data_IF_707587951505
#
_entry.id   IF_707587951505
#
_cell.length_a   1.000
_cell.length_b   1.000
_cell.length_c   1.000
_cell.angle_alpha   90.00
_cell.angle_beta   90.00
_cell.angle_gamma   90.00
#
_symmetry.space_group_name_H-M   'P 1'
#
loop_
_entity.id
_entity.type
_entity.pdbx_description
1 polymer ?
#
# COMPACT_ATOMS: atom_id res chain seq x y z
N UNK A 1 24.70 8.96 11.12
CA UNK A 1 24.52 8.41 9.95
C UNK A 1 24.27 8.14 8.30
N UNK A 2 25.04 8.21 7.57
CA UNK A 2 24.33 8.32 6.52
C UNK A 2 24.13 6.81 5.54
N UNK A 3 22.54 7.44 5.43
CA UNK A 3 22.41 5.89 4.46
C UNK A 3 22.61 6.24 3.25
N UNK A 4 24.01 5.28 3.02
CA UNK A 4 24.49 4.74 1.64
C UNK A 4 23.90 4.19 1.15
N UNK A 5 22.86 4.02 0.50
CA UNK A 5 22.51 3.32 -0.66
C UNK A 5 21.70 4.46 -1.59
N UNK A 6 21.81 4.05 -2.95
CA UNK A 6 21.07 4.34 -4.19
C UNK A 6 19.64 4.15 -3.93
N UNK A 7 19.31 4.99 -5.10
CA UNK A 7 17.54 4.83 -5.02
C UNK A 7 16.95 3.36 -5.68
N UNK A 8 17.74 2.83 -6.43
CA UNK A 8 17.25 0.94 -6.67
C UNK A 8 17.85 0.43 -5.31
N UNK A 9 18.13 0.78 -4.28
CA UNK A 9 18.26 -0.12 -3.13
C UNK A 9 17.62 0.00 -2.58
N UNK A 10 16.75 1.56 -2.38
CA UNK A 10 15.65 1.63 -1.09
C UNK A 10 14.55 1.22 -1.88
N UNK A 11 14.41 1.27 -3.32
CA UNK A 11 13.37 0.51 -4.18
C UNK A 11 13.18 -0.82 -3.77
N UNK A 12 13.91 -1.62 -3.81
CA UNK A 12 14.50 -3.09 -3.44
C UNK A 12 14.06 -3.80 -2.22
N UNK A 13 14.65 -1.99 -0.84
CA UNK A 13 14.29 -2.65 0.44
C UNK A 13 12.67 -2.77 0.31
N UNK A 14 12.34 -1.57 0.05
CA UNK A 14 11.20 -1.10 0.35
C UNK A 14 10.17 -1.84 0.04
N UNK A 15 9.85 -2.85 -1.61
CA UNK A 15 9.24 -4.01 -2.17
C UNK A 15 9.46 -4.90 -1.42
N UNK A 16 10.14 -5.34 -0.20
CA UNK A 16 10.15 -6.81 0.27
C UNK A 16 8.90 -6.37 1.51
N UNK A 17 8.40 -5.37 1.57
CA UNK A 17 6.79 -5.57 2.22
C UNK A 17 5.91 -5.52 1.34
N UNK A 18 5.67 -6.63 1.88
CA UNK A 18 4.09 -7.97 0.68
C UNK A 18 3.02 -7.97 1.16
N UNK A 19 1.38 -7.78 0.59
CA UNK A 19 0.49 -8.22 1.18
C UNK A 19 -0.34 -8.92 -0.04
N UNK A 20 -0.57 -10.36 0.74
CA UNK A 20 -1.24 -11.64 0.04
C UNK A 20 -2.69 -11.24 0.24
N UNK A 21 -3.19 -11.46 -0.64
CA UNK A 21 -4.64 -11.80 -0.31
C UNK A 21 -5.06 -13.03 -0.93
N UNK A 22 -5.81 -14.55 0.25
CA UNK A 22 -6.64 -15.17 -0.29
C UNK A 22 -8.03 -15.75 -0.08
N UNK A 23 -8.67 -16.22 -1.30
CA UNK A 23 -10.17 -16.06 -1.57
C UNK A 23 -10.39 -17.40 -1.18
N UNK A 24 -11.81 -18.06 0.01
CA UNK A 24 -11.95 -19.10 -0.04
C UNK A 24 -13.23 -19.28 -0.57
N UNK A 25 -14.07 -20.18 -1.04
CA UNK A 25 -15.28 -20.25 -0.92
C UNK A 25 -15.77 -21.40 -0.18
N UNK A 26 -16.92 -20.63 0.39
CA UNK A 26 -17.62 -21.87 1.42
C UNK A 26 -18.90 -22.89 0.58
N UNK A 27 -19.32 -23.85 0.91
CA UNK A 27 -20.03 -24.68 1.05
C UNK A 27 -21.62 -23.69 0.34
N UNK A 28 -21.96 -22.65 0.77
CA UNK A 28 -23.12 -21.67 0.65
C UNK A 28 -22.50 -20.95 -0.31
N UNK A 29 -21.53 -20.76 -1.30
CA UNK A 29 -21.31 -20.11 -2.49
C UNK A 29 -20.65 -18.66 -2.05
N UNK A 30 -20.31 -18.59 -0.63
CA UNK A 30 -19.83 -17.10 0.00
C UNK A 30 -18.02 -17.06 -0.40
N UNK A 31 -17.61 -15.91 -0.70
CA UNK A 31 -16.29 -15.58 -0.31
C UNK A 31 -16.27 -14.78 0.47
N UNK A 32 -14.95 -15.19 1.08
CA UNK A 32 -14.36 -14.83 2.20
C UNK A 32 -13.05 -14.43 1.92
N UNK A 33 -12.52 -13.58 1.67
CA UNK A 33 -11.68 -12.41 1.70
C UNK A 33 -10.31 -12.53 2.86
N UNK A 34 -9.47 -13.20 2.55
CA UNK A 34 -8.47 -13.40 3.81
C UNK A 34 -7.24 -12.24 3.56
N UNK A 35 -7.18 -11.07 3.84
CA UNK A 35 -5.86 -10.26 3.16
C UNK A 35 -4.53 -10.15 5.05
N UNK A 36 -3.21 -10.96 4.53
CA UNK A 36 -2.04 -10.78 5.21
C UNK A 36 -1.22 -9.69 4.54
N UNK A 37 -1.06 -8.71 5.36
CA UNK A 37 0.15 -7.80 5.47
C UNK A 37 1.43 -8.67 6.26
N UNK A 38 2.84 -7.84 5.39
CA UNK A 38 4.14 -7.53 6.34
C UNK A 38 4.12 -6.67 7.35
N UNK A 39 4.56 -6.95 8.65
CA UNK A 39 5.30 -5.98 8.93
C UNK A 39 6.79 -5.27 8.57
N UNK A 40 6.96 -3.82 9.02
CA UNK A 40 8.37 -3.52 8.48
C UNK A 40 9.57 -4.39 8.59
N UNK A 41 10.47 -5.10 8.42
CA UNK A 41 12.01 -4.73 8.64
C UNK A 41 12.55 -3.91 9.22
N UNK A 42 13.71 -3.93 9.58
CA UNK A 42 14.56 -2.80 10.37
C UNK A 42 15.15 -2.21 9.36
N UNK A 43 15.54 -2.80 8.37
CA UNK A 43 15.85 -1.76 7.12
C UNK A 43 14.82 -1.09 6.66
N UNK A 44 13.64 -1.28 6.87
CA UNK A 44 12.62 -0.21 6.20
C UNK A 44 11.96 0.28 7.29
N UNK A 45 12.19 0.55 8.23
CA UNK A 45 11.90 0.78 9.05
C UNK A 45 13.25 1.97 9.35
N UNK A 46 14.42 2.10 9.55
CA UNK A 46 15.12 2.59 8.95
C UNK A 46 15.02 3.70 7.70
N UNK A 47 14.41 3.35 6.63
CA UNK A 47 13.88 4.10 5.63
C UNK A 47 12.40 4.87 5.84
N UNK A 48 11.99 4.55 6.79
CA UNK A 48 10.35 5.03 7.10
C UNK A 48 11.22 6.02 8.43
N UNK A 49 12.16 5.65 8.80
CA UNK A 49 12.85 6.99 10.32
C UNK A 49 13.53 8.32 9.15
N UNK A 50 14.18 7.64 8.61
CA UNK A 50 14.96 8.83 7.23
C UNK A 50 13.78 9.56 6.56
N UNK A 51 12.47 9.29 6.01
CA UNK A 51 12.06 10.03 5.67
C UNK A 51 10.90 10.86 6.56
N UNK A 52 11.05 10.34 7.84
CA UNK A 52 9.96 10.95 8.72
C UNK A 52 8.73 9.97 8.43
N UNK A 53 8.38 9.07 8.17
CA UNK A 53 6.93 8.26 7.98
C UNK A 53 7.25 7.42 9.61
N UNK A 54 5.89 7.23 10.07
CA UNK A 54 5.56 6.59 10.70
C UNK A 54 5.56 5.14 10.09
N UNK A 55 5.57 4.25 11.17
CA UNK A 55 5.99 2.79 10.30
C UNK A 55 4.59 2.04 10.39
N UNK A 56 4.61 1.56 8.75
CA UNK A 56 2.80 0.56 8.84
C UNK A 56 3.48 -0.80 7.97
N UNK A 57 2.54 -1.33 8.58
CA UNK A 57 2.79 -2.48 7.61
C UNK A 57 2.74 -2.37 6.20
N UNK A 58 2.51 -3.58 4.90
CA UNK A 58 2.24 -2.96 3.64
C UNK A 58 0.86 -2.58 3.21
N UNK A 59 1.14 -1.16 2.66
CA UNK A 59 -0.57 -0.61 2.57
C UNK A 59 -0.47 -0.14 1.41
N UNK A 60 -1.40 -0.65 0.19
CA UNK A 60 -1.92 0.47 -1.04
C UNK A 60 -1.91 2.53 -0.69
N UNK A 61 -1.40 3.07 -1.32
CA UNK A 61 -1.69 4.06 -1.80
C UNK A 61 -2.91 4.22 -3.06
N UNK A 62 -4.26 4.50 -2.41
CA UNK A 62 -5.25 4.50 -2.83
C UNK A 62 -5.35 5.77 -4.05
N UNK A 63 -5.04 5.88 -4.70
CA UNK A 63 -5.53 7.29 -5.81
C UNK A 63 -7.15 7.22 -6.38
N UNK A 64 -7.42 8.26 -6.08
CA UNK A 64 -8.92 8.38 -6.32
C UNK A 64 -9.28 9.55 -7.80
N UNK A 65 -9.46 9.37 -8.67
CA UNK A 65 -9.36 10.12 -9.53
C UNK A 65 -10.74 11.30 -9.40
N UNK A 66 -10.84 12.11 -9.00
CA UNK A 66 -11.87 12.99 -8.91
C UNK A 66 -12.28 13.10 -9.97
N UNK A 67 -13.89 13.03 -9.89
CA UNK A 67 -14.77 12.85 -10.81
C UNK A 67 -14.68 13.82 -11.68
N UNK A 68 -14.82 13.53 -13.01
CA UNK A 68 -14.64 14.83 -13.82
C UNK A 68 -16.01 15.77 -13.69
N UNK A 69 -15.87 17.26 -13.42
CA UNK A 69 -16.59 18.24 -13.28
C UNK A 69 -17.87 17.91 -13.57
N UNK A 70 -19.13 17.46 -13.04
CA UNK A 70 -20.56 17.46 -13.64
C UNK A 70 -21.22 18.69 -13.75
N UNK A 71 -20.66 18.93 -14.98
CA UNK A 71 -22.20 20.27 -15.32
C UNK A 71 -23.21 20.29 -15.15
N UNK A 72 -23.82 20.21 -14.29
CA UNK A 72 -25.13 20.96 -13.91
C UNK A 72 -25.67 21.75 -15.47
N UNK A 73 -26.34 20.82 -16.32
CA UNK A 73 -27.24 21.58 -17.77
C UNK A 73 -28.31 21.79 -16.24
N UNK A 74 -28.22 23.38 -16.09
CA UNK A 74 -29.40 24.56 -15.27
C UNK A 74 -30.59 24.11 -16.57
N UNK A 75 -31.64 23.01 -15.96
CA UNK A 75 -32.62 23.21 -17.11
C UNK A 75 -33.72 24.19 -17.13
N UNK A 76 -33.70 24.40 -18.79
CA UNK A 76 -34.78 25.55 -19.21
C UNK A 76 -35.96 24.58 -19.86
#
# INVERSE_FOLDING_TARGET
NKFRCGWSEIIRIMNTQKCVTTNITNISEQVISIRKCTEPTTKVQQIYDLLGYKHAPFYRKKSVVPPAEIFKNDSS
#
